data_IF_368972305290
#
_entry.id   IF_368972305290
#
_cell.length_a   1.000
_cell.length_b   1.000
_cell.length_c   1.000
_cell.angle_alpha   90.00
_cell.angle_beta   90.00
_cell.angle_gamma   90.00
#
_symmetry.space_group_name_H-M   'P 1'
#
loop_
_entity.id
_entity.type
_entity.pdbx_description
1 polymer ?
#
# COMPACT_ATOMS: atom_id res chain seq x y z
N UNK A 1 7.06 5.59 -19.94
CA UNK A 1 6.13 6.23 -18.81
C UNK A 1 5.21 4.69 -18.39
N UNK A 2 4.62 4.03 -19.87
CA UNK A 2 3.79 3.32 -18.90
C UNK A 2 4.31 2.11 -18.34
N UNK A 3 5.54 1.44 -18.67
CA UNK A 3 6.79 0.72 -17.90
C UNK A 3 6.68 0.74 -16.63
N UNK A 4 6.94 1.94 -16.35
CA UNK A 4 6.84 2.49 -15.01
C UNK A 4 5.80 2.24 -14.22
N UNK A 5 5.00 3.22 -14.68
CA UNK A 5 3.70 2.53 -13.97
C UNK A 5 2.68 1.40 -13.56
N UNK A 6 3.31 0.31 -14.84
CA UNK A 6 3.40 -1.22 -14.51
C UNK A 6 4.25 -1.56 -13.45
N UNK A 7 5.47 -1.48 -13.28
CA UNK A 7 6.16 -0.95 -12.07
C UNK A 7 5.48 -1.01 -11.27
N UNK A 8 4.79 0.16 -10.31
CA UNK A 8 4.77 0.61 -9.64
C UNK A 8 3.31 -0.39 -8.98
N UNK A 9 2.59 -0.51 -10.50
CA UNK A 9 1.16 -2.02 -9.57
C UNK A 9 1.83 -3.16 -8.90
N UNK A 10 2.93 -3.21 -9.07
CA UNK A 10 3.59 -4.44 -8.38
C UNK A 10 3.60 -4.17 -6.86
N UNK A 11 4.36 -3.34 -6.58
CA UNK A 11 4.48 -2.94 -4.50
C UNK A 11 3.20 -2.47 -4.01
N UNK A 12 1.95 -2.63 -4.59
CA UNK A 12 0.69 -2.57 -4.23
C UNK A 12 1.10 -3.05 -2.56
N UNK A 13 0.44 -2.91 -1.68
CA UNK A 13 0.05 -3.51 -0.53
C UNK A 13 1.11 -3.87 0.60
N UNK A 14 2.68 -3.77 -0.53
CA UNK A 14 3.62 -3.86 0.30
C UNK A 14 4.52 -3.06 0.89
N UNK A 15 4.23 -1.66 0.46
CA UNK A 15 5.27 -0.11 0.43
C UNK A 15 5.10 0.30 1.40
N UNK A 16 3.90 0.18 2.54
CA UNK A 16 3.40 1.40 3.27
C UNK A 16 4.44 1.25 4.09
N UNK A 17 4.59 2.37 4.54
CA UNK A 17 4.08 3.94 4.35
C UNK A 17 4.26 4.73 3.14
N UNK A 18 5.44 4.31 2.46
CA UNK A 18 5.50 4.97 1.21
C UNK A 18 4.83 4.33 0.35
N UNK A 19 4.91 5.71 -1.21
CA UNK A 19 4.02 4.96 -2.39
C UNK A 19 4.87 3.82 -2.76
N UNK A 20 3.77 3.63 -3.79
CA UNK A 20 4.35 2.28 -4.64
C UNK A 20 4.80 2.96 -6.16
N UNK A 21 5.86 3.15 -6.16
CA UNK A 21 6.59 4.02 -7.47
C UNK A 21 7.51 3.32 -8.18
N UNK A 22 7.57 3.16 -9.67
CA UNK A 22 8.33 2.65 -10.34
C UNK A 22 9.15 3.69 -11.26
N UNK A 23 10.18 3.39 -11.45
CA UNK A 23 11.11 3.90 -12.44
C UNK A 23 11.80 3.34 -13.38
N UNK A 24 12.04 3.22 -14.59
CA UNK A 24 12.53 2.93 -15.79
C UNK A 24 13.73 4.41 -16.32
N UNK A 25 14.68 4.10 -16.66
CA UNK A 25 15.79 4.48 -17.26
C UNK A 25 16.35 4.27 -18.62
N UNK A 26 16.76 4.76 -19.52
CA UNK A 26 16.74 4.40 -20.85
C UNK A 26 18.09 5.49 -21.23
N UNK A 27 19.17 5.13 -21.71
CA UNK A 27 20.40 5.29 -21.78
C UNK A 27 20.09 6.26 -23.40
N UNK A 28 21.48 7.37 -23.65
CA UNK A 28 20.87 8.57 -25.04
C UNK A 28 20.93 7.54 -26.39
N UNK A 29 21.26 5.85 -26.36
CA UNK A 29 20.57 5.37 -27.68
C UNK A 29 19.66 4.79 -27.66
N UNK A 30 18.55 5.21 -26.59
CA UNK A 30 16.84 4.28 -26.74
C UNK A 30 16.46 3.05 -25.68
N UNK A 31 17.85 2.73 -25.06
CA UNK A 31 17.98 1.30 -24.34
C UNK A 31 17.21 1.38 -23.18
N UNK A 32 16.76 0.79 -22.93
CA UNK A 32 16.33 0.69 -21.10
C UNK A 32 17.84 -0.09 -20.26
N UNK A 33 17.94 0.44 -19.35
CA UNK A 33 19.47 0.24 -18.92
C UNK A 33 19.07 -0.07 -17.43
N UNK A 34 17.88 0.60 -16.84
CA UNK A 34 17.35 0.44 -15.45
C UNK A 34 16.17 0.45 -15.26
N UNK A 35 15.50 -0.81 -14.04
CA UNK A 35 14.06 -0.23 -13.80
C UNK A 35 14.55 -0.76 -11.81
N UNK A 36 13.05 -0.26 -11.43
CA UNK A 36 13.25 -0.50 -10.58
C UNK A 36 11.62 -0.18 -9.79
N UNK A 37 11.24 -0.15 -8.38
CA UNK A 37 10.19 -0.30 -8.05
C UNK A 37 10.15 0.04 -6.90
N UNK A 38 9.85 0.51 -5.91
CA UNK A 38 9.68 0.56 -4.50
C UNK A 38 9.66 -0.33 -3.54
N UNK A 39 10.77 -0.60 -2.85
CA UNK A 39 11.05 -2.00 -1.86
C UNK A 39 9.98 -2.04 -1.11
N UNK A 40 10.08 -3.88 -0.34
CA UNK A 40 9.14 -3.48 0.66
C UNK A 40 9.25 -2.75 2.38
N UNK A 41 8.12 -2.53 2.24
CA UNK A 41 8.56 -1.45 4.10
C UNK A 41 8.35 0.16 3.12
N UNK A 42 8.28 0.06 2.04
CA UNK A 42 8.58 1.52 1.70
C UNK A 42 10.39 2.12 0.87
N UNK A 43 10.91 1.01 1.16
CA UNK A 43 12.36 1.25 1.24
C UNK A 43 13.10 -0.02 0.33
N UNK A 44 13.87 0.24 -0.78
CA UNK A 44 14.53 1.32 -0.94
C UNK A 44 13.65 1.73 -2.17
N UNK A 45 14.09 3.20 -2.42
CA UNK A 45 13.15 4.10 -3.58
C UNK A 45 13.42 3.76 -4.63
N UNK A 46 12.23 3.26 -5.69
CA UNK A 46 12.46 3.08 -7.26
C UNK A 46 13.65 3.31 -8.08
N UNK A 47 14.17 4.90 -7.99
CA UNK A 47 15.02 5.65 -8.29
C UNK A 47 16.13 4.75 -8.01
N UNK A 48 16.46 4.70 -6.67
CA UNK A 48 17.74 4.33 -6.35
C UNK A 48 17.91 2.86 -6.94
N UNK A 49 17.01 2.06 -7.21
CA UNK A 49 17.08 0.59 -7.79
C UNK A 49 17.23 0.41 -8.60
N UNK A 50 16.71 1.37 -9.95
CA UNK A 50 16.68 1.79 -11.30
C UNK A 50 18.03 2.08 -11.57
N UNK A 51 18.40 3.13 -10.82
CA UNK A 51 19.92 4.04 -10.87
C UNK A 51 21.49 2.61 -10.40
N UNK A 52 21.13 1.89 -9.67
CA UNK A 52 22.12 0.71 -9.63
C UNK A 52 22.41 0.09 -10.77
N UNK A 53 21.12 -0.46 -11.01
CA UNK A 53 21.06 -1.38 -12.28
C UNK A 53 21.62 -0.78 -13.51
N UNK A 54 21.33 1.06 -13.92
CA UNK A 54 21.85 1.26 -15.05
C UNK A 54 23.35 1.47 -14.61
N UNK A 55 24.17 1.56 -13.63
CA UNK A 55 24.79 1.91 -12.89
C UNK A 55 25.57 3.16 -14.12
N UNK A 56 26.94 3.27 -14.60
CA UNK A 56 27.70 3.90 -15.43
C UNK A 56 26.81 4.85 -16.53
N UNK A 57 25.90 3.71 -17.20
CA UNK A 57 24.88 3.93 -18.63
C UNK A 57 24.08 5.00 -18.42
N UNK A 58 23.57 5.21 -17.16
CA UNK A 58 22.97 6.07 -16.85
C UNK A 58 22.91 7.56 -17.18
N UNK A 59 24.58 8.03 -17.10
CA UNK A 59 25.37 8.96 -17.84
C UNK A 59 24.30 9.97 -19.42
N UNK A 60 23.69 10.53 -19.23
CA UNK A 60 23.30 11.60 -19.89
C UNK A 60 21.95 10.91 -20.88
N UNK A 61 21.02 10.20 -20.14
CA UNK A 61 20.32 9.51 -20.28
C UNK A 61 18.67 10.10 -19.32
N UNK A 62 17.62 9.60 -19.53
CA UNK A 62 16.52 9.72 -19.81
C UNK A 62 15.93 8.83 -18.51
N UNK A 63 15.08 9.25 -17.58
CA UNK A 63 14.54 8.67 -16.16
C UNK A 63 12.89 9.01 -16.54
N UNK A 64 12.37 7.67 -16.38
CA UNK A 64 10.65 7.84 -15.84
C UNK A 64 9.87 7.23 -14.78
N UNK A 65 9.52 8.11 -14.28
CA UNK A 65 9.30 7.58 -12.81
C UNK A 65 7.69 7.95 -12.27
N UNK A 66 7.15 7.54 -11.87
CA UNK A 66 5.69 7.44 -11.73
C UNK A 66 4.73 8.42 -10.54
N UNK A 67 5.86 9.19 -9.99
CA UNK A 67 5.85 10.29 -8.60
C UNK A 67 7.29 11.56 -8.78
N UNK A 68 6.87 12.06 -8.64
CA UNK A 68 7.80 12.84 -8.29
C UNK A 68 9.09 12.91 -7.15
N UNK A 69 10.11 12.47 -8.07
CA UNK A 69 11.26 11.84 -7.16
C UNK A 69 11.72 12.88 -5.63
N UNK A 70 11.84 12.41 -4.61
CA UNK A 70 12.38 12.84 -3.38
C UNK A 70 12.97 13.75 -3.63
N UNK A 71 13.10 15.29 -2.84
CA UNK A 71 13.63 16.29 -2.40
C UNK A 71 14.21 16.42 -0.95
N UNK A 72 13.16 16.35 0.10
CA UNK A 72 14.20 16.17 1.48
C UNK A 72 14.89 14.95 1.92
N UNK A 73 15.95 15.32 3.03
CA UNK A 73 16.66 14.31 3.43
C UNK A 73 15.88 13.59 4.75
N UNK A 74 15.43 12.35 4.22
CA UNK A 74 14.73 11.47 5.48
C UNK A 74 15.53 10.39 5.83
N UNK A 75 15.62 9.48 6.05
CA UNK A 75 15.87 8.23 6.17
C UNK A 75 17.05 8.21 5.57
N UNK A 76 16.98 8.53 4.17
CA UNK A 76 18.13 8.29 3.11
C UNK A 76 18.22 9.41 2.72
N UNK A 77 19.43 9.82 1.59
CA UNK A 77 19.62 11.27 1.10
C UNK A 77 18.28 11.15 -0.21
N UNK A 78 18.00 12.40 -0.76
CA UNK A 78 17.04 12.34 -1.63
C UNK A 78 17.39 12.38 -2.82
N UNK A 79 16.37 11.28 -3.66
CA UNK A 79 16.44 10.85 -5.07
C UNK A 79 17.09 11.69 -5.86
N UNK A 80 16.63 12.95 -6.32
CA UNK A 80 16.88 14.19 -6.60
C UNK A 80 18.85 14.19 -6.68
N UNK A 81 19.55 14.16 -5.75
CA UNK A 81 20.84 14.26 -5.58
C UNK A 81 21.38 13.23 -6.37
N UNK A 82 21.04 11.73 -6.33
CA UNK A 82 21.45 10.63 -7.07
C UNK A 82 21.29 10.58 -8.60
N UNK A 83 20.49 11.19 -8.97
CA UNK A 83 19.66 11.49 -10.17
C UNK A 83 20.78 12.27 -10.62
N UNK A 84 21.17 13.74 -10.24
CA UNK A 84 21.73 14.97 -10.38
C UNK A 84 23.48 14.40 -10.90
N UNK A 85 23.72 13.69 -9.58
CA UNK A 85 24.91 12.73 -9.63
C UNK A 85 25.34 11.85 -10.60
N UNK A 86 24.64 11.52 -11.15
CA UNK A 86 24.14 10.51 -12.04
C UNK A 86 24.38 10.84 -13.57
N UNK A 87 24.33 12.30 -13.47
CA UNK A 87 23.95 12.91 -14.76
C UNK A 87 23.46 12.59 -15.77
N UNK A 88 21.94 12.27 -15.56
CA UNK A 88 20.86 11.93 -16.02
C UNK A 88 20.17 13.85 -16.50
N UNK A 89 20.19 13.45 -17.98
CA UNK A 89 19.56 14.99 -18.67
C UNK A 89 17.69 14.94 -19.04
N UNK A 90 17.17 14.34 -18.84
CA UNK A 90 15.90 14.29 -18.95
C UNK A 90 15.14 13.36 -17.70
N UNK A 91 14.31 13.85 -17.14
CA UNK A 91 13.47 13.13 -15.98
C UNK A 91 12.02 13.51 -16.44
N UNK A 92 10.95 12.07 -16.68
CA UNK A 92 9.57 12.69 -16.56
C UNK A 92 8.99 11.81 -15.79
N UNK A 93 8.05 12.81 -14.66
CA UNK A 93 7.54 12.35 -13.53
C UNK A 93 6.02 12.29 -14.18
N UNK A 94 5.20 11.14 -13.70
CA UNK A 94 4.06 10.86 -14.26
C UNK A 94 3.23 11.93 -13.27
N UNK A 95 3.24 12.13 -11.91
CA UNK A 95 2.48 13.26 -10.87
C UNK A 95 3.43 13.83 -10.28
N UNK A 96 2.98 15.07 -9.47
CA UNK A 96 3.80 15.61 -8.41
C UNK A 96 3.33 15.37 -7.34
N UNK A 97 4.24 15.13 -6.38
CA UNK A 97 4.25 14.29 -4.99
C UNK A 97 2.84 15.55 -4.18
N UNK A 98 1.73 14.95 -3.81
CA UNK A 98 1.03 16.00 -2.41
C UNK A 98 1.74 16.01 -1.30
N UNK A 99 2.65 15.44 -1.22
CA UNK A 99 3.59 15.89 -0.05
C UNK A 99 3.87 17.21 0.78
N UNK A 100 3.61 17.50 1.42
CA UNK A 100 3.86 19.12 1.72
C UNK A 100 5.50 19.66 1.71
N UNK A 101 6.09 18.31 1.94
CA UNK A 101 7.75 18.52 2.22
C UNK A 101 8.16 18.37 0.72
N UNK A 102 7.77 17.40 0.22
CA UNK A 102 8.34 17.36 -1.40
C UNK A 102 7.35 18.44 -2.50
N UNK A 103 5.99 18.88 -2.65
CA UNK A 103 5.56 19.06 -3.76
C UNK A 103 6.38 20.17 -4.25
N UNK A 104 6.40 20.06 -5.76
CA UNK A 104 7.28 20.56 -6.63
C UNK A 104 8.55 20.89 -6.21
N UNK A 105 9.24 20.72 -4.83
CA UNK A 105 10.78 20.98 -4.66
C UNK A 105 11.56 19.85 -5.51
N UNK A 106 11.10 18.46 -5.99
CA UNK A 106 12.37 17.59 -7.10
C UNK A 106 12.31 18.22 -7.87
N UNK A 107 11.16 18.67 -8.17
CA UNK A 107 10.90 19.24 -10.02
C UNK A 107 11.98 20.24 -10.02
N UNK A 108 11.83 21.10 -8.64
CA UNK A 108 12.70 22.82 -8.88
C UNK A 108 14.00 22.21 -9.12
N UNK A 109 14.50 21.32 -8.01
CA UNK A 109 15.99 21.09 -8.13
C UNK A 109 16.38 20.29 -9.00
N UNK A 110 16.00 19.47 -9.63
CA UNK A 110 16.33 18.98 -10.69
C UNK A 110 16.25 20.05 -12.24
N UNK A 111 15.37 21.14 -12.22
CA UNK A 111 15.49 21.69 -13.14
C UNK A 111 16.75 22.98 -13.14
N UNK A 112 16.93 23.39 -11.81
CA UNK A 112 18.06 24.27 -11.30
C UNK A 112 19.41 23.62 -11.45
N UNK A 113 19.68 21.93 -11.24
CA UNK A 113 20.49 21.35 -11.96
C UNK A 113 20.65 21.34 -13.13
N UNK A 114 19.92 21.82 -14.12
CA UNK A 114 19.88 22.04 -15.79
C UNK A 114 19.70 20.47 -15.99
N UNK A 115 18.74 19.70 -15.50
CA UNK A 115 18.21 18.60 -15.94
C UNK A 115 16.35 18.92 -16.88
N UNK A 116 16.14 18.27 -17.90
CA UNK A 116 15.04 18.42 -18.40
C UNK A 116 14.21 17.80 -17.82
N UNK A 117 12.74 18.56 -17.09
CA UNK A 117 11.72 17.86 -16.26
C UNK A 117 10.31 17.98 -16.84
N UNK A 118 9.96 17.19 -17.21
CA UNK A 118 8.69 16.89 -17.80
C UNK A 118 7.82 16.35 -16.92
N UNK A 119 6.53 16.48 -16.71
CA UNK A 119 5.85 16.37 -15.67
C UNK A 119 4.08 16.56 -16.01
N UNK A 120 3.48 15.25 -15.50
CA UNK A 120 2.18 15.08 -15.76
C UNK A 120 1.90 13.97 -17.15
N UNK A 121 2.75 13.39 -17.38
CA UNK A 121 2.46 12.33 -18.26
C UNK A 121 1.69 10.96 -17.47
N UNK A 122 0.90 10.99 -18.37
CA UNK A 122 -0.25 10.13 -17.14
C UNK A 122 -0.63 10.49 -16.49
N UNK A 123 -0.78 11.36 -15.78
CA UNK A 123 -0.90 11.78 -14.50
C UNK A 123 -1.81 11.08 -13.56
N UNK A 124 -3.41 10.91 -14.36
CA UNK A 124 -4.70 9.85 -13.77
C UNK A 124 -4.61 8.83 -13.44
N UNK A 125 -3.96 8.32 -14.69
CA UNK A 125 -2.93 6.62 -13.95
C UNK A 125 -1.95 6.50 -12.70
N UNK A 126 -1.24 7.71 -12.67
CA UNK A 126 -0.14 7.50 -12.12
C UNK A 126 -0.82 8.06 -10.14
N UNK A 127 -1.39 8.70 -10.47
CA UNK A 127 -2.55 9.36 -8.79
C UNK A 127 -3.22 7.94 -8.69
N UNK A 128 -4.08 7.28 -9.45
CA UNK A 128 -5.20 6.17 -9.11
C UNK A 128 -4.07 5.26 -8.49
N UNK A 129 -3.01 4.80 -9.41
CA UNK A 129 -1.98 3.62 -8.44
C UNK A 129 -2.04 4.22 -6.94
N UNK A 130 -0.72 5.65 -6.52
CA UNK A 130 -1.03 5.58 -5.53
C UNK A 130 -2.06 6.56 -4.77
N UNK A 131 -3.64 6.29 -5.09
CA UNK A 131 -4.80 7.11 -4.27
C UNK A 131 -4.45 7.00 -3.04
N UNK A 132 -4.30 5.58 -2.37
CA UNK A 132 -4.45 5.44 -0.95
C UNK A 132 -2.86 6.40 -0.36
N UNK A 133 -1.85 6.17 -0.77
CA UNK A 133 -0.64 7.16 -0.42
C UNK A 133 -1.51 9.01 -0.06
N UNK A 134 -1.95 9.37 -2.01
CA UNK A 134 -2.40 10.48 -1.78
C UNK A 134 -3.19 10.80 -0.38
N UNK A 135 -4.58 10.16 -0.67
CA UNK A 135 -5.79 9.68 0.41
C UNK A 135 -5.03 10.60 2.05
N UNK A 136 -3.99 9.19 2.51
CA UNK A 136 -3.05 9.33 3.69
C UNK A 136 -2.57 11.07 4.17
N UNK A 137 -2.20 11.21 2.96
CA UNK A 137 -1.46 12.44 2.86
C UNK A 137 -2.06 13.97 3.22
N UNK A 138 -3.27 13.74 2.40
CA UNK A 138 -4.18 15.03 2.02
C UNK A 138 -5.13 15.04 2.93
N UNK A 139 -5.68 14.01 3.59
CA UNK A 139 -6.95 13.92 4.15
C UNK A 139 -6.42 13.25 5.53
N UNK A 140 -5.28 12.87 5.68
CA UNK A 140 -5.17 11.50 6.85
C UNK A 140 -6.53 10.64 6.74
N UNK A 141 -6.70 9.77 5.90
CA UNK A 141 -7.63 8.58 5.57
C UNK A 141 -7.19 7.79 4.42
N UNK A 142 -7.48 6.15 5.11
CA UNK A 142 -7.13 5.57 4.03
C UNK A 142 -7.89 5.55 2.72
N UNK A 143 -7.68 5.20 1.74
CA UNK A 143 -8.16 4.41 0.91
C UNK A 143 -9.05 3.00 1.36
N UNK A 144 -10.25 3.02 1.27
CA UNK A 144 -11.39 1.87 1.26
C UNK A 144 -11.48 1.45 0.12
N UNK A 145 -11.50 -0.38 0.03
CA UNK A 145 -12.42 -0.74 -0.95
C UNK A 145 -13.30 -1.81 -0.57
N UNK A 146 -14.71 -1.64 -0.11
CA UNK A 146 -15.93 -2.44 0.36
C UNK A 146 -15.98 -3.65 -0.78
N UNK A 147 -15.78 -5.00 -0.30
CA UNK A 147 -16.04 -5.93 -0.79
C UNK A 147 -17.11 -7.13 -0.50
N UNK A 148 -18.63 -7.03 -1.25
CA UNK A 148 -19.08 -8.29 -1.22
C UNK A 148 -19.76 -9.13 -1.83
N UNK A 149 -19.88 -10.02 -1.46
CA UNK A 149 -20.42 -11.24 -2.64
C UNK A 149 -22.26 -11.51 -2.24
N UNK A 150 -22.86 -11.53 -3.19
CA UNK A 150 -24.44 -11.92 -2.94
C UNK A 150 -24.78 -12.43 -3.69
N UNK A 151 -25.69 -13.18 -3.38
CA UNK A 151 -27.02 -14.28 -4.13
C UNK A 151 -27.84 -13.04 -5.05
N UNK A 152 -28.42 -13.62 -6.25
CA UNK A 152 -29.04 -13.44 -7.37
C UNK A 152 -29.99 -12.17 -6.32
N UNK A 153 -30.90 -12.73 -5.26
CA UNK A 153 -31.39 -12.37 -4.41
C UNK A 153 -31.04 -11.13 -3.67
N UNK A 154 -30.20 -11.06 -3.29
CA UNK A 154 -28.78 -9.78 -2.09
C UNK A 154 -28.88 -10.39 -0.92
N UNK A 155 -28.49 -11.67 -1.49
CA UNK A 155 -28.87 -12.25 0.53
C UNK A 155 -26.73 -12.51 0.67
N UNK A 156 -26.32 -11.93 1.45
CA UNK A 156 -25.07 -12.91 1.86
C UNK A 156 -24.86 -14.16 2.62
N UNK A 157 -26.11 -14.91 3.03
CA UNK A 157 -25.87 -16.11 3.55
C UNK A 157 -27.01 -16.51 3.65
N UNK A 158 -27.80 -18.02 3.90
CA UNK A 158 -28.76 -18.43 3.65
C UNK A 158 -29.40 -18.65 4.99
N UNK A 159 -28.24 -18.14 6.57
CA UNK A 159 -28.96 -17.81 8.09
C UNK A 159 -27.77 -17.12 8.29
N UNK A 160 -28.77 -16.66 9.19
CA UNK A 160 -27.79 -15.52 10.06
C UNK A 160 -26.46 -16.19 10.78
N UNK A 161 -25.26 -15.71 10.75
CA UNK A 161 -24.36 -16.16 11.62
C UNK A 161 -23.79 -17.21 10.39
N UNK A 162 -24.45 -18.31 9.36
CA UNK A 162 -23.84 -19.58 8.88
C UNK A 162 -23.06 -19.19 7.99
N UNK A 163 -22.15 -19.72 7.51
CA UNK A 163 -20.98 -19.55 6.54
C UNK A 163 -21.45 -20.08 4.93
N UNK A 164 -21.89 -18.90 3.83
CA UNK A 164 -22.72 -19.41 2.76
C UNK A 164 -21.61 -19.65 1.62
N UNK A 165 -21.28 -20.28 0.57
CA UNK A 165 -20.55 -20.30 -0.10
C UNK A 165 -21.26 -19.50 -1.39
N UNK A 166 -21.10 -17.96 -1.71
CA UNK A 166 -21.79 -17.73 -2.64
C UNK A 166 -21.07 -17.86 -3.98
N UNK A 167 -20.06 -17.24 -3.81
CA UNK A 167 -19.29 -16.92 -5.38
C UNK A 167 -18.36 -18.16 -5.60
N UNK A 168 -17.99 -18.38 -6.98
CA UNK A 168 -17.02 -19.57 -7.10
C UNK A 168 -15.19 -19.15 -7.20
N UNK A 169 -14.67 -20.07 -7.98
CA UNK A 169 -13.20 -19.64 -7.59
C UNK A 169 -12.75 -18.55 -8.05
N UNK A 170 -13.69 -17.79 -9.74
CA UNK A 170 -12.99 -16.83 -10.23
C UNK A 170 -12.76 -15.66 -9.56
N UNK A 171 -14.34 -15.90 -8.51
CA UNK A 171 -14.44 -14.27 -7.78
C UNK A 171 -13.72 -14.45 -6.34
N UNK A 172 -13.33 -15.91 -6.19
CA UNK A 172 -12.13 -15.83 -5.15
C UNK A 172 -11.08 -15.40 -5.50
N UNK A 173 -10.58 -15.81 -6.61
CA UNK A 173 -8.87 -15.22 -7.00
C UNK A 173 -9.02 -13.46 -7.50
N UNK A 174 -10.55 -13.25 -7.62
CA UNK A 174 -10.35 -11.88 -7.28
C UNK A 174 -9.78 -11.22 -6.28
N UNK A 175 -10.97 -11.51 -5.08
CA UNK A 175 -10.36 -11.30 -3.57
C UNK A 175 -9.43 -11.27 -3.13
N UNK A 176 -8.60 -12.38 -3.26
CA UNK A 176 -6.91 -12.56 -3.25
C UNK A 176 -6.32 -11.36 -4.06
N UNK A 177 -6.67 -11.20 -5.32
CA UNK A 177 -5.51 -10.34 -6.30
C UNK A 177 -6.10 -8.72 -4.90
N UNK A 178 -7.49 -8.46 -4.84
CA UNK A 178 -7.78 -7.33 -4.02
C UNK A 178 -6.98 -7.53 -2.53
N UNK A 179 -6.55 -8.36 -2.27
CA UNK A 179 -6.06 -8.64 -0.63
C UNK A 179 -4.51 -7.98 -1.13
N UNK A 180 -3.97 -8.82 -1.72
CA UNK A 180 -2.81 -8.24 -2.55
C UNK A 180 -2.36 -6.97 -2.83
N UNK A 181 -3.40 -5.91 -3.22
CA UNK A 181 -3.25 -5.03 -3.15
C UNK A 181 -3.11 -3.64 -2.08
N UNK A 182 -3.67 -4.24 -0.75
CA UNK A 182 -4.17 -3.05 -0.17
C UNK A 182 -3.14 -3.68 1.20
N UNK A 183 -2.75 -2.72 1.75
CA UNK A 183 -1.84 -2.61 2.99
C UNK A 183 -2.74 -3.25 4.46
N UNK A 184 -4.31 -3.53 4.38
CA UNK A 184 -4.81 -4.33 5.57
C UNK A 184 -6.48 -4.74 5.29
N UNK A 185 -6.32 -5.76 5.83
CA UNK A 185 -7.88 -6.52 5.24
C UNK A 185 -8.52 -6.38 7.03
N UNK A 186 -9.60 -5.79 6.40
CA UNK A 186 -10.41 -5.53 7.79
C UNK A 186 -11.90 -6.55 7.64
N UNK A 187 -12.61 -6.54 8.96
CA UNK A 187 -13.60 -7.76 9.06
C UNK A 187 -14.34 -7.47 10.24
N UNK A 188 -15.67 -7.49 10.76
CA UNK A 188 -15.84 -7.50 11.98
C UNK A 188 -15.88 -8.42 12.40
N UNK A 189 -15.77 -8.90 13.81
CA UNK A 189 -16.02 -9.87 14.84
C UNK A 189 -17.13 -11.08 14.43
N UNK A 190 -18.38 -10.57 13.58
CA UNK A 190 -19.24 -11.45 13.56
C UNK A 190 -18.59 -12.08 12.11
N UNK A 191 -17.92 -11.85 11.15
CA UNK A 191 -16.99 -12.85 10.23
C UNK A 191 -16.35 -13.57 10.91
N UNK A 192 -15.62 -13.38 12.24
CA UNK A 192 -14.28 -14.22 12.46
C UNK A 192 -15.41 -15.41 13.19
N UNK A 193 -16.11 -14.88 14.02
CA UNK A 193 -16.99 -15.94 14.81
C UNK A 193 -18.19 -16.87 14.13
N UNK A 194 -18.06 -16.51 12.63
CA UNK A 194 -18.92 -17.47 11.27
C UNK A 194 -18.16 -17.95 10.35
N UNK A 195 -16.97 -17.37 10.58
CA UNK A 195 -16.33 -18.16 8.87
C UNK A 195 -14.86 -18.24 9.47
N UNK A 196 -14.41 -17.95 11.16
CA UNK A 196 -12.83 -18.14 11.49
C UNK A 196 -12.04 -18.03 10.50
N UNK A 197 -11.42 -17.38 9.63
CA UNK A 197 -11.06 -16.93 8.53
C UNK A 197 -9.54 -16.58 8.69
N UNK A 198 -8.43 -17.21 7.90
CA UNK A 198 -7.08 -16.55 8.14
C UNK A 198 -6.80 -15.26 7.06
N UNK A 199 -7.65 -14.32 6.05
CA UNK A 199 -7.61 -13.84 5.59
C UNK A 199 -6.28 -13.00 5.02
N UNK A 200 -5.49 -14.27 4.72
CA UNK A 200 -3.94 -13.91 3.84
C UNK A 200 -4.57 -13.69 2.46
N UNK A 201 -3.27 -13.15 1.45
CA UNK A 201 -3.26 -13.33 0.33
C UNK A 201 -2.79 -15.15 -0.11
N UNK A 202 -2.91 -15.91 -0.54
CA UNK A 202 -2.83 -17.27 -0.99
C UNK A 202 -2.61 -17.25 -2.87
N UNK A 203 -2.36 -16.39 -3.72
CA UNK A 203 -2.10 -16.42 -5.17
C UNK A 203 -0.17 -16.43 -5.27
N UNK A 204 0.27 -17.65 -5.65
CA UNK A 204 1.43 -17.80 -6.07
C UNK A 204 2.26 -16.39 -6.72
N UNK A 205 2.84 -16.24 -6.04
CA UNK A 205 3.95 -15.00 -6.29
C UNK A 205 3.40 -13.74 -5.71
N UNK A 206 2.48 -13.86 -4.80
CA UNK A 206 1.70 -12.23 -4.72
C UNK A 206 1.25 -12.70 -2.90
N UNK A 207 1.92 -13.68 -2.26
CA UNK A 207 2.24 -13.87 -1.04
C UNK A 207 3.41 -12.87 -0.44
N UNK A 208 2.24 -11.83 0.88
CA UNK A 208 2.84 -10.97 1.62
C UNK A 208 1.71 -11.04 2.76
N UNK A 209 2.53 -10.27 4.03
CA UNK A 209 1.60 -10.14 5.27
C UNK A 209 1.05 -8.68 5.11
N UNK A 210 -0.08 -8.50 4.63
CA UNK A 210 -1.35 -7.52 4.72
C UNK A 210 -1.63 -7.77 6.54
N UNK A 211 -1.63 -6.16 6.96
CA UNK A 211 -2.21 -6.34 8.00
C UNK A 211 -3.54 -6.59 8.58
N UNK A 212 -4.45 -7.99 9.33
CA UNK A 212 -5.91 -8.34 9.31
C UNK A 212 -6.07 -7.31 10.34
N UNK A 213 -7.30 -6.73 10.44
CA UNK A 213 -7.97 -6.01 11.63
C UNK A 213 -9.31 -6.30 11.29
N UNK A 214 -9.41 -7.01 13.02
CA UNK A 214 -10.84 -6.90 13.40
C UNK A 214 -11.39 -6.23 14.08
N UNK A 215 -12.68 -5.52 13.95
CA UNK A 215 -13.51 -4.91 14.66
C UNK A 215 -14.53 -5.63 15.84
N UNK A 216 -14.06 -5.51 17.00
CA UNK A 216 -14.40 -6.50 17.89
C UNK A 216 -14.63 -5.62 19.49
N UNK A 217 -15.39 -5.13 19.12
CA UNK A 217 -16.07 -3.94 20.38
C UNK A 217 -15.84 -4.54 21.93
N UNK A 218 -16.43 -5.68 22.10
CA UNK A 218 -16.30 -6.00 23.14
C UNK A 218 -15.19 -7.57 23.88
N UNK A 219 -14.40 -7.82 23.03
CA UNK A 219 -12.93 -8.79 22.78
C UNK A 219 -13.79 -9.78 22.65
N UNK A 220 -14.08 -10.33 22.28
CA UNK A 220 -15.12 -11.61 22.10
C UNK A 220 -14.29 -12.79 21.01
N UNK A 221 -13.04 -12.20 20.51
CA UNK A 221 -11.89 -12.68 19.40
C UNK A 221 -11.84 -14.41 20.46
N UNK A 222 -12.08 -15.33 19.82
CA UNK A 222 -11.85 -16.68 20.22
C UNK A 222 -10.55 -16.98 19.90
N UNK A 223 -9.40 -17.47 21.31
CA UNK A 223 -8.44 -17.16 21.63
C UNK A 223 -8.03 -18.52 20.49
N UNK A 224 -8.51 -19.49 20.18
CA UNK A 224 -8.35 -20.29 19.24
C UNK A 224 -8.59 -20.39 17.49
N UNK A 225 -8.83 -19.38 17.45
CA UNK A 225 -9.10 -18.87 16.01
C UNK A 225 -8.01 -18.56 14.97
N UNK A 226 -8.15 -18.68 14.11
CA UNK A 226 -6.89 -19.32 12.91
C UNK A 226 -6.31 -18.03 12.94
N UNK A 227 -7.07 -16.43 12.84
CA UNK A 227 -6.19 -15.24 13.10
C UNK A 227 -5.16 -15.65 14.14
N UNK A 228 -5.77 -16.29 15.59
CA UNK A 228 -5.08 -15.91 17.06
C UNK A 228 -3.83 -17.16 16.59
N UNK A 229 -3.92 -18.10 15.94
CA UNK A 229 -3.17 -18.67 15.79
C UNK A 229 -1.72 -18.55 14.75
N UNK A 230 -2.10 -17.72 13.87
CA UNK A 230 -1.51 -17.28 12.78
C UNK A 230 -0.87 -15.60 13.13
N UNK A 231 -0.70 -15.56 14.40
CA UNK A 231 -0.86 -13.59 14.51
C UNK A 231 0.29 -13.47 14.74
N UNK A 232 1.16 -14.20 15.02
CA UNK A 232 2.97 -14.24 15.27
C UNK A 232 3.38 -14.23 13.77
N UNK A 233 3.22 -14.63 12.78
CA UNK A 233 3.71 -14.91 11.39
C UNK A 233 2.98 -13.60 10.61
N UNK A 234 1.71 -13.22 10.85
CA UNK A 234 0.85 -12.63 10.18
C UNK A 234 0.09 -11.38 11.46
N UNK A 235 0.24 -9.98 11.15
CA UNK A 235 0.28 -8.65 11.80
C UNK A 235 -1.68 -9.16 11.97
N UNK A 236 -1.90 -8.59 13.15
CA UNK A 236 -3.20 -9.19 13.71
C UNK A 236 -3.27 -7.95 14.52
N UNK A 237 -4.44 -6.94 14.07
CA UNK A 237 -4.76 -5.63 14.95
C UNK A 237 -6.43 -5.76 15.52
N UNK A 238 -6.53 -5.90 16.63
CA UNK A 238 -8.20 -5.51 16.76
C UNK A 238 -8.00 -4.47 17.99
N UNK A 239 -9.30 -4.34 17.25
CA UNK A 239 -9.85 -2.66 17.37
C UNK A 239 -11.02 -3.06 18.43
N UNK A 240 -11.09 -2.40 19.74
CA UNK A 240 -11.89 -2.58 20.66
C UNK A 240 -12.52 -1.14 21.32
N UNK A 241 -13.32 -1.63 21.94
CA UNK A 241 -13.98 -0.61 23.44
C UNK A 241 -14.06 -0.85 24.13
N UNK A 242 -13.40 -1.61 25.24
CA UNK A 242 -13.74 -2.55 27.28
C UNK A 242 -12.72 -1.22 26.97
N UNK A 243 -13.08 -0.81 28.60
CA UNK A 243 -12.31 0.14 29.32
C UNK A 243 -11.07 -1.02 30.22
N UNK A 244 -10.98 -2.22 30.29
CA UNK A 244 -10.18 -3.25 30.47
C UNK A 244 -9.82 -4.30 29.57
N UNK A 245 -8.53 -3.92 29.31
CA UNK A 245 -8.77 -5.36 28.36
C UNK A 245 -8.77 -7.20 29.33
N UNK A 246 -8.63 -7.12 30.45
CA UNK A 246 -8.60 -8.32 31.46
C UNK A 246 -7.73 -9.41 30.87
N UNK A 247 -8.21 -10.49 31.60
CA UNK A 247 -7.83 -11.52 30.65
C UNK A 247 -7.63 -12.48 29.41
N UNK A 248 -9.02 -12.04 29.29
CA UNK A 248 -8.65 -12.49 27.38
C UNK A 248 -8.16 -11.76 26.65
N UNK A 249 -7.65 -10.33 26.52
CA UNK A 249 -7.29 -9.46 26.04
C UNK A 249 -5.58 -10.00 26.24
N UNK A 250 -5.19 -10.16 27.58
CA UNK A 250 -3.65 -10.56 27.36
C UNK A 250 -3.33 -11.36 27.00
N UNK A 251 -4.52 -12.33 27.00
CA UNK A 251 -3.95 -13.86 26.06
C UNK A 251 -3.70 -13.67 24.42
N UNK A 252 -4.35 -12.30 24.26
CA UNK A 252 -4.54 -12.32 22.45
C UNK A 252 -3.20 -11.86 22.50
N UNK A 253 -2.82 -10.64 23.50
CA UNK A 253 -1.66 -10.04 23.02
C UNK A 253 -0.30 -11.09 23.10
N UNK A 254 -0.61 -11.94 24.18
CA UNK A 254 0.71 -12.81 24.11
C UNK A 254 0.67 -14.13 23.38
N UNK A 255 -0.27 -13.96 22.33
CA UNK A 255 -0.50 -14.29 21.10
C UNK A 255 0.21 -13.62 19.71
N UNK A 256 0.23 -12.57 19.77
CA UNK A 256 1.02 -11.44 18.72
C UNK A 256 -0.14 -10.62 18.63
N UNK A 257 -1.48 -10.40 18.83
CA UNK A 257 -2.26 -9.30 18.55
C UNK A 257 -1.97 -8.20 19.23
N UNK A 258 -2.08 -7.12 18.15
CA UNK A 258 -2.33 -5.91 18.55
C UNK A 258 -3.60 -5.21 19.04
N UNK A 259 -3.56 -4.93 20.05
CA UNK A 259 -4.53 -4.16 20.92
C UNK A 259 -5.15 -3.09 20.36
N UNK A 260 -5.97 -2.28 19.97
CA UNK A 260 -6.12 -0.80 19.64
C UNK A 260 -7.39 -0.10 20.12
N UNK A 261 -7.72 0.34 21.25
CA UNK A 261 -8.67 1.14 22.12
C UNK A 261 -8.88 1.79 21.34
N UNK A 262 -10.65 2.12 20.49
CA UNK A 262 -11.22 3.40 19.97
C UNK A 262 -11.25 4.23 20.78
N UNK A 263 -11.30 5.55 20.23
CA UNK A 263 -11.50 6.04 21.17
C UNK A 263 -12.89 6.65 20.77
N UNK A 264 -13.61 7.64 21.96
CA UNK A 264 -14.85 8.08 22.12
C UNK A 264 -14.44 9.20 20.72
N UNK A 265 -15.59 9.12 19.99
CA UNK A 265 -16.39 9.90 18.95
C UNK A 265 -17.54 11.02 19.13
N UNK A 266 -17.85 12.21 19.30
CA UNK A 266 -19.29 12.31 19.23
C UNK A 266 -19.65 12.31 17.50
N UNK A 267 -20.76 11.83 17.62
CA UNK A 267 -21.46 11.19 16.33
C UNK A 267 -21.83 12.54 15.45
N UNK A 268 -21.83 13.73 16.18
CA UNK A 268 -21.92 14.84 15.55
C UNK A 268 -21.10 15.08 14.09
N UNK A 269 -19.97 14.50 14.32
CA UNK A 269 -18.50 15.33 13.08
C UNK A 269 -18.25 14.21 12.35
N UNK A 270 -19.09 12.87 12.04
CA UNK A 270 -18.58 11.92 11.14
C UNK A 270 -19.51 11.88 9.70
N UNK A 271 -21.05 12.05 10.20
CA UNK A 271 -21.89 12.22 9.29
C UNK A 271 -22.69 13.73 9.60
N UNK A 272 -22.02 14.91 8.45
CA UNK A 272 -22.37 15.56 8.17
C UNK A 272 -23.70 16.12 8.16
#
# INVERSE_FOLDING_TARGET
MRSALTLARRGLGRTWPNPSVGCIIVNKDGHVIGRGVTGDGGRPHAETLALARAGSEAKGGSVFVSLEPCSHHGQTPPCTGFLIESGIKRVVAGCVDPDPRVAGSGIRQLQAAGIAVEVGVLEAEAREINRGFILRVTENRPLVTLKSATSVDEKIATQVGERTQISGEMAMRRVHLERARHDAILVGIGTVLADDPVLTTRLPGLEHNSVRIVLDTHLRMPKNSRLVQTAAEHPLWIVHNTAEIGASGAALEKAGAKLLRAGSMEPQGVLG
#
